data_IF_502731286052
#
_entry.id   IF_502731286052
#
_cell.length_a   1.000
_cell.length_b   1.000
_cell.length_c   1.000
_cell.angle_alpha   90.00
_cell.angle_beta   90.00
_cell.angle_gamma   90.00
#
_symmetry.space_group_name_H-M   'P 1'
#
loop_
_entity.id
_entity.type
_entity.pdbx_description
1 polymer ?
2 non-polymer ?
3 non-polymer ?
4 water ?
#
# COMPACT_ATOMS: atom_id res chain seq x y z
N UNK A 9 -27.02 -31.79 31.36
CA UNK A 9 -25.94 -32.76 31.27
C UNK A 9 -24.74 -32.21 32.06
N UNK A 10 -23.55 -32.77 31.85
CA UNK A 10 -22.35 -32.33 32.57
C UNK A 10 -21.20 -31.85 31.67
N UNK A 11 -21.46 -31.72 30.38
CA UNK A 11 -20.47 -31.19 29.46
C UNK A 11 -20.17 -29.70 29.66
N UNK A 12 -18.92 -29.33 29.42
CA UNK A 12 -18.46 -27.95 29.31
C UNK A 12 -19.30 -27.17 28.27
N UNK A 13 -19.45 -25.87 28.48
CA UNK A 13 -20.29 -25.03 27.60
C UNK A 13 -20.00 -25.17 26.09
N UNK A 14 -18.73 -25.01 25.72
CA UNK A 14 -18.29 -25.20 24.33
C UNK A 14 -18.65 -26.60 23.85
N UNK A 15 -18.17 -27.60 24.58
CA UNK A 15 -18.40 -28.99 24.20
C UNK A 15 -19.89 -29.33 24.09
N UNK A 16 -20.70 -28.79 25.01
CA UNK A 16 -22.15 -29.02 24.96
C UNK A 16 -22.69 -28.43 23.68
N UNK A 17 -22.24 -27.21 23.39
CA UNK A 17 -22.59 -26.53 22.14
C UNK A 17 -22.35 -27.47 20.97
N UNK A 18 -21.12 -27.94 20.85
CA UNK A 18 -20.71 -28.70 19.68
C UNK A 18 -21.44 -30.04 19.56
N UNK A 19 -21.46 -30.77 20.66
CA UNK A 19 -22.06 -32.09 20.72
C UNK A 19 -23.55 -32.05 20.41
N UNK A 20 -24.29 -31.19 21.11
CA UNK A 20 -25.73 -31.14 20.90
C UNK A 20 -26.15 -30.30 19.67
N UNK A 21 -25.19 -29.63 19.03
CA UNK A 21 -25.45 -28.95 17.75
C UNK A 21 -25.55 -29.97 16.63
N UNK A 22 -24.57 -30.86 16.59
CA UNK A 22 -24.49 -31.90 15.57
C UNK A 22 -25.23 -33.16 15.99
N UNK A 23 -26.16 -33.00 16.93
CA UNK A 23 -27.05 -34.07 17.36
C UNK A 23 -28.35 -34.00 16.56
N UNK A 24 -29.03 -32.85 16.65
CA UNK A 24 -30.25 -32.61 15.89
C UNK A 24 -29.95 -32.29 14.42
N UNK A 25 -28.69 -32.44 14.04
CA UNK A 25 -28.24 -32.26 12.66
C UNK A 25 -26.86 -32.89 12.45
N UNK A 26 -26.83 -34.21 12.27
CA UNK A 26 -25.60 -34.97 12.10
C UNK A 26 -25.02 -34.86 10.68
N UNK A 27 -23.81 -34.26 10.56
CA UNK A 27 -23.20 -33.95 9.26
C UNK A 27 -22.99 -35.17 8.37
N UNK A 28 -22.53 -34.91 7.16
CA UNK A 28 -22.40 -35.93 6.12
C UNK A 28 -21.29 -36.96 6.39
N UNK A 29 -20.06 -36.48 6.58
CA UNK A 29 -18.90 -37.35 6.79
C UNK A 29 -18.93 -38.13 8.12
N UNK A 30 -19.98 -37.94 8.90
CA UNK A 30 -20.02 -38.50 10.25
C UNK A 30 -20.89 -39.75 10.37
N UNK A 31 -21.28 -40.02 11.61
CA UNK A 31 -22.04 -41.22 11.98
C UNK A 31 -22.34 -41.21 13.49
N UNK A 32 -23.61 -41.33 13.86
CA UNK A 32 -24.00 -41.37 15.27
C UNK A 32 -23.52 -42.64 15.97
N UNK A 33 -22.74 -42.48 17.04
CA UNK A 33 -22.30 -43.61 17.83
C UNK A 33 -23.15 -43.75 19.10
N UNK A 34 -23.10 -42.73 19.95
CA UNK A 34 -23.95 -42.66 21.13
C UNK A 34 -23.76 -43.83 22.12
N UNK A 35 -22.54 -44.37 22.19
CA UNK A 35 -22.32 -45.59 22.97
C UNK A 35 -21.30 -45.46 24.10
N UNK A 36 -21.16 -46.52 24.89
CA UNK A 36 -20.18 -46.58 25.96
C UNK A 36 -19.02 -47.49 25.59
N UNK A 37 -17.82 -47.12 26.02
CA UNK A 37 -16.64 -47.94 25.79
C UNK A 37 -15.68 -47.77 26.95
N UNK A 38 -14.63 -48.57 26.98
CA UNK A 38 -13.66 -48.47 28.06
C UNK A 38 -12.27 -48.23 27.50
N UNK A 39 -11.96 -46.95 27.28
CA UNK A 39 -10.71 -46.55 26.65
C UNK A 39 -9.60 -46.28 27.68
N UNK A 40 -8.57 -47.13 27.65
CA UNK A 40 -7.50 -47.12 28.65
C UNK A 40 -8.07 -47.36 30.06
N UNK A 41 -9.04 -48.25 30.13
CA UNK A 41 -9.69 -48.57 31.39
C UNK A 41 -10.81 -47.61 31.77
N UNK A 42 -10.71 -46.37 31.31
CA UNK A 42 -11.66 -45.33 31.70
C UNK A 42 -12.93 -45.32 30.86
N UNK A 43 -14.08 -45.30 31.54
CA UNK A 43 -15.38 -45.21 30.90
C UNK A 43 -15.45 -43.96 30.01
N UNK A 44 -15.82 -44.16 28.75
CA UNK A 44 -15.84 -43.09 27.78
C UNK A 44 -17.11 -43.18 26.93
N UNK A 45 -17.79 -42.04 26.79
CA UNK A 45 -18.95 -41.94 25.90
C UNK A 45 -18.49 -41.51 24.52
N UNK A 46 -18.70 -42.37 23.53
CA UNK A 46 -18.44 -42.00 22.14
C UNK A 46 -19.71 -41.44 21.49
N UNK A 47 -19.63 -40.19 21.03
CA UNK A 47 -20.79 -39.51 20.45
C UNK A 47 -20.91 -39.79 18.98
N UNK A 48 -19.85 -39.48 18.23
CA UNK A 48 -19.87 -39.61 16.78
C UNK A 48 -18.56 -40.14 16.19
N UNK A 49 -18.66 -40.76 15.02
CA UNK A 49 -17.47 -41.20 14.29
C UNK A 49 -17.22 -40.25 13.14
N UNK A 50 -15.95 -39.95 12.90
CA UNK A 50 -15.56 -38.99 11.89
C UNK A 50 -14.47 -39.62 11.04
N UNK A 51 -14.21 -39.06 9.84
CA UNK A 51 -13.13 -39.54 8.97
C UNK A 51 -11.79 -39.64 9.70
N UNK A 52 -10.98 -40.62 9.33
CA UNK A 52 -9.67 -40.79 9.93
C UNK A 52 -9.68 -41.67 11.17
N UNK A 53 -10.82 -42.29 11.47
CA UNK A 53 -10.95 -43.12 12.64
C UNK A 53 -10.99 -42.36 13.97
N UNK A 54 -11.57 -41.16 13.93
CA UNK A 54 -11.65 -40.31 15.10
C UNK A 54 -13.06 -40.34 15.70
N UNK A 55 -13.15 -40.56 17.02
CA UNK A 55 -14.46 -40.58 17.67
C UNK A 55 -14.56 -39.44 18.68
N UNK A 56 -15.34 -38.42 18.33
CA UNK A 56 -15.58 -37.31 19.24
C UNK A 56 -16.27 -37.86 20.48
N UNK A 57 -15.73 -37.55 21.65
CA UNK A 57 -16.04 -38.32 22.86
C UNK A 57 -15.89 -37.53 24.16
N UNK A 58 -16.43 -38.09 25.23
CA UNK A 58 -16.25 -37.52 26.57
C UNK A 58 -15.85 -38.56 27.63
N UNK A 59 -14.87 -38.21 28.45
CA UNK A 59 -14.56 -38.98 29.65
C UNK A 59 -15.20 -38.27 30.84
N UNK A 60 -16.52 -38.37 30.93
CA UNK A 60 -17.27 -37.72 31.98
C UNK A 60 -17.62 -36.31 31.60
N UNK A 61 -16.79 -35.36 32.04
CA UNK A 61 -16.99 -33.96 31.72
C UNK A 61 -15.83 -33.44 30.90
N UNK A 62 -14.71 -34.16 30.95
CA UNK A 62 -13.58 -33.87 30.09
C UNK A 62 -13.99 -34.22 28.65
N UNK A 63 -13.50 -33.46 27.70
CA UNK A 63 -13.99 -33.57 26.32
C UNK A 63 -12.83 -33.77 25.37
N UNK A 64 -13.03 -34.57 24.32
CA UNK A 64 -11.98 -34.78 23.36
C UNK A 64 -12.29 -35.78 22.28
N UNK A 65 -11.31 -36.62 21.96
CA UNK A 65 -11.52 -37.59 20.91
C UNK A 65 -10.74 -38.86 21.17
N UNK A 66 -11.21 -39.96 20.58
CA UNK A 66 -10.50 -41.21 20.64
C UNK A 66 -9.94 -41.54 19.25
N UNK A 67 -8.63 -41.74 19.18
CA UNK A 67 -7.98 -42.26 17.97
C UNK A 67 -7.14 -43.48 18.31
N UNK A 68 -7.26 -44.52 17.49
CA UNK A 68 -6.72 -45.83 17.81
C UNK A 68 -7.29 -46.28 19.16
N UNK A 69 -6.46 -46.26 20.20
CA UNK A 69 -6.92 -46.67 21.51
C UNK A 69 -6.71 -45.64 22.59
N UNK A 70 -6.37 -44.42 22.20
CA UNK A 70 -6.04 -43.36 23.16
C UNK A 70 -7.05 -42.21 23.13
N UNK A 71 -7.40 -41.70 24.32
CA UNK A 71 -8.22 -40.49 24.44
C UNK A 71 -7.36 -39.26 24.59
N UNK A 72 -7.65 -38.23 23.81
CA UNK A 72 -6.98 -36.94 23.96
C UNK A 72 -8.03 -35.85 24.25
N UNK A 73 -7.87 -35.18 25.39
CA UNK A 73 -8.67 -34.00 25.70
C UNK A 73 -8.34 -32.91 24.70
N UNK A 74 -9.35 -32.19 24.23
CA UNK A 74 -9.12 -31.12 23.26
C UNK A 74 -10.30 -30.16 23.16
N UNK A 75 -9.99 -28.89 22.86
CA UNK A 75 -11.00 -27.86 22.69
C UNK A 75 -11.83 -28.14 21.45
N UNK A 76 -13.06 -27.63 21.44
CA UNK A 76 -13.93 -27.75 20.28
C UNK A 76 -13.27 -27.22 19.01
N UNK A 77 -12.42 -26.20 19.17
CA UNK A 77 -11.67 -25.62 18.06
C UNK A 77 -10.65 -26.59 17.47
N UNK A 78 -9.95 -27.34 18.33
CA UNK A 78 -8.95 -28.28 17.86
C UNK A 78 -9.57 -29.44 17.10
N UNK A 79 -10.71 -29.91 17.59
CA UNK A 79 -11.45 -30.99 16.94
C UNK A 79 -11.98 -30.51 15.60
N UNK A 80 -12.67 -29.37 15.65
CA UNK A 80 -13.23 -28.68 14.48
C UNK A 80 -12.16 -28.45 13.41
N UNK A 81 -10.92 -28.25 13.85
CA UNK A 81 -9.78 -28.10 12.95
C UNK A 81 -9.29 -29.45 12.39
N UNK A 82 -9.21 -30.45 13.24
CA UNK A 82 -8.81 -31.80 12.82
C UNK A 82 -9.72 -32.37 11.76
N UNK A 83 -11.01 -32.10 11.88
CA UNK A 83 -11.95 -32.68 10.91
C UNK A 83 -12.02 -31.91 9.60
N UNK A 84 -11.67 -30.61 9.65
CA UNK A 84 -11.81 -29.73 8.50
C UNK A 84 -10.73 -29.94 7.43
N UNK A 85 -11.09 -29.66 6.19
CA UNK A 85 -10.13 -29.66 5.11
C UNK A 85 -9.13 -28.55 5.37
N UNK A 86 -7.83 -28.86 5.26
CA UNK A 86 -6.81 -27.84 5.41
C UNK A 86 -6.71 -27.05 4.12
N UNK A 87 -6.52 -25.74 4.24
CA UNK A 87 -6.32 -24.89 3.07
C UNK A 87 -4.86 -24.47 3.00
N UNK A 88 -4.27 -24.55 1.82
CA UNK A 88 -2.88 -24.13 1.65
C UNK A 88 -2.76 -22.71 1.09
N UNK A 89 -1.90 -21.92 1.72
CA UNK A 89 -1.71 -20.54 1.32
C UNK A 89 -0.22 -20.27 1.22
N UNK A 90 0.15 -19.20 0.54
CA UNK A 90 1.54 -18.86 0.37
C UNK A 90 1.87 -17.69 1.26
N UNK A 91 2.87 -17.89 2.13
CA UNK A 91 3.29 -16.86 3.06
C UNK A 91 4.58 -16.25 2.62
N UNK A 92 4.71 -14.94 2.81
CA UNK A 92 5.88 -14.21 2.38
C UNK A 92 6.03 -12.93 3.20
N UNK A 93 7.22 -12.35 3.19
CA UNK A 93 7.40 -11.06 3.83
C UNK A 93 7.76 -10.03 2.78
N UNK A 94 8.18 -10.52 1.60
CA UNK A 94 8.70 -9.63 0.56
C UNK A 94 8.11 -9.81 -0.84
N UNK A 95 7.27 -10.83 -1.04
CA UNK A 95 6.71 -11.13 -2.35
C UNK A 95 7.73 -11.65 -3.36
N UNK A 96 8.84 -12.19 -2.85
CA UNK A 96 9.91 -12.73 -3.68
C UNK A 96 10.15 -14.22 -3.34
N UNK A 97 10.14 -14.52 -2.05
CA UNK A 97 10.24 -15.89 -1.56
C UNK A 97 8.97 -16.27 -0.81
N UNK A 98 8.47 -17.47 -1.07
CA UNK A 98 7.19 -17.89 -0.51
C UNK A 98 7.33 -19.26 0.14
N UNK A 99 6.54 -19.50 1.18
CA UNK A 99 6.43 -20.84 1.71
C UNK A 99 4.97 -21.22 1.87
N UNK A 100 4.60 -22.38 1.33
CA UNK A 100 3.26 -22.93 1.51
C UNK A 100 3.00 -23.38 2.95
N UNK A 101 1.87 -22.96 3.49
CA UNK A 101 1.47 -23.29 4.86
C UNK A 101 0.04 -23.76 4.82
N UNK A 102 -0.31 -24.69 5.70
CA UNK A 102 -1.71 -25.07 5.79
C UNK A 102 -2.40 -24.44 6.99
N UNK A 103 -3.64 -24.03 6.75
CA UNK A 103 -4.46 -23.45 7.80
C UNK A 103 -5.80 -24.16 7.83
N UNK A 104 -6.18 -24.58 9.03
CA UNK A 104 -7.46 -25.24 9.24
C UNK A 104 -8.61 -24.36 8.73
N UNK A 105 -9.56 -24.98 8.05
CA UNK A 105 -10.73 -24.28 7.56
C UNK A 105 -11.56 -23.78 8.75
N UNK A 106 -12.22 -22.64 8.56
CA UNK A 106 -13.06 -22.05 9.58
C UNK A 106 -12.29 -21.43 10.72
N UNK A 107 -10.97 -21.65 10.75
CA UNK A 107 -10.11 -21.07 11.77
C UNK A 107 -9.64 -19.66 11.36
N UNK A 108 -9.19 -18.87 12.34
CA UNK A 108 -8.69 -17.54 12.05
C UNK A 108 -7.21 -17.55 11.68
N UNK A 109 -6.92 -16.91 10.55
CA UNK A 109 -5.59 -16.89 9.98
C UNK A 109 -4.54 -16.41 10.98
N UNK A 110 -4.91 -15.38 11.74
CA UNK A 110 -4.00 -14.77 12.69
C UNK A 110 -3.41 -15.74 13.67
N UNK A 111 -4.19 -16.75 14.07
CA UNK A 111 -3.78 -17.72 15.08
C UNK A 111 -2.44 -18.35 14.74
N UNK A 112 -2.32 -18.86 13.53
CA UNK A 112 -1.10 -19.54 13.13
C UNK A 112 -0.15 -18.65 12.31
N UNK A 113 -0.66 -17.57 11.71
CA UNK A 113 0.17 -16.79 10.78
C UNK A 113 0.68 -15.43 11.29
N UNK A 114 0.22 -15.00 12.45
CA UNK A 114 0.56 -13.67 12.94
C UNK A 114 -0.24 -12.66 12.14
N UNK A 115 0.18 -11.40 12.16
CA UNK A 115 -0.51 -10.37 11.39
C UNK A 115 -0.33 -10.62 9.89
N UNK A 116 -1.44 -10.67 9.15
CA UNK A 116 -1.34 -10.89 7.71
C UNK A 116 -2.27 -10.05 6.84
N UNK A 117 -1.78 -9.72 5.65
CA UNK A 117 -2.57 -9.08 4.61
C UNK A 117 -2.67 -10.00 3.40
N UNK A 118 -3.81 -9.94 2.72
CA UNK A 118 -4.06 -10.72 1.52
C UNK A 118 -4.79 -9.83 0.51
N UNK A 119 -4.22 -9.70 -0.68
CA UNK A 119 -4.77 -8.86 -1.74
C UNK A 119 -5.02 -7.43 -1.28
N UNK A 120 -4.21 -6.95 -0.35
CA UNK A 120 -4.27 -5.55 0.06
C UNK A 120 -5.22 -5.34 1.22
N UNK A 121 -5.69 -6.44 1.79
CA UNK A 121 -6.68 -6.40 2.84
C UNK A 121 -6.14 -7.15 4.05
N UNK A 122 -6.22 -6.55 5.22
CA UNK A 122 -5.86 -7.23 6.45
C UNK A 122 -6.81 -8.37 6.68
N UNK A 123 -6.26 -9.56 6.92
CA UNK A 123 -7.07 -10.75 7.13
C UNK A 123 -6.64 -11.46 8.41
N UNK A 124 -6.01 -10.70 9.31
CA UNK A 124 -5.52 -11.25 10.58
C UNK A 124 -6.67 -11.81 11.41
N UNK A 125 -7.88 -11.32 11.16
CA UNK A 125 -9.05 -11.81 11.89
C UNK A 125 -10.14 -12.43 11.00
N UNK A 126 -9.83 -12.66 9.73
CA UNK A 126 -10.77 -13.31 8.82
C UNK A 126 -10.70 -14.84 9.04
N UNK A 127 -11.81 -15.54 8.82
CA UNK A 127 -11.86 -16.98 9.04
C UNK A 127 -11.60 -17.75 7.75
N UNK A 128 -10.71 -18.74 7.83
CA UNK A 128 -10.24 -19.49 6.65
C UNK A 128 -11.33 -20.17 5.81
N UNK A 129 -11.07 -20.24 4.51
CA UNK A 129 -12.04 -20.75 3.55
C UNK A 129 -11.30 -21.12 2.25
N UNK A 130 -11.82 -22.10 1.52
CA UNK A 130 -11.17 -22.61 0.32
C UNK A 130 -10.98 -21.53 -0.76
N UNK A 131 -11.64 -20.40 -0.59
CA UNK A 131 -11.49 -19.29 -1.52
C UNK A 131 -10.05 -18.71 -1.45
N UNK A 132 -9.45 -18.80 -0.26
CA UNK A 132 -8.09 -18.30 -0.05
C UNK A 132 -7.01 -19.28 -0.50
N UNK A 133 -7.43 -20.37 -1.12
CA UNK A 133 -6.49 -21.41 -1.54
C UNK A 133 -5.48 -20.86 -2.54
N UNK A 134 -4.20 -20.99 -2.21
CA UNK A 134 -3.13 -20.57 -3.10
C UNK A 134 -2.90 -19.07 -3.12
N UNK A 135 -3.58 -18.34 -2.25
CA UNK A 135 -3.41 -16.88 -2.17
C UNK A 135 -2.12 -16.50 -1.43
N UNK A 136 -1.57 -15.35 -1.78
CA UNK A 136 -0.40 -14.83 -1.11
C UNK A 136 -0.75 -14.08 0.19
N UNK A 137 -0.08 -14.46 1.28
CA UNK A 137 -0.29 -13.80 2.55
C UNK A 137 1.00 -13.11 2.95
N UNK A 138 0.90 -11.81 3.23
CA UNK A 138 2.05 -11.01 3.64
C UNK A 138 2.12 -10.93 5.14
N UNK A 139 3.21 -11.43 5.70
CA UNK A 139 3.43 -11.42 7.13
C UNK A 139 4.30 -10.23 7.49
N UNK A 140 4.16 -9.70 8.70
CA UNK A 140 4.94 -8.52 9.05
C UNK A 140 5.25 -8.35 10.54
N UNK A 141 4.90 -9.32 11.36
CA UNK A 141 5.25 -9.28 12.77
C UNK A 141 6.24 -10.39 13.06
N UNK A 142 7.01 -10.23 14.15
CA UNK A 142 8.01 -11.22 14.56
C UNK A 142 9.01 -11.46 13.44
N UNK A 143 9.67 -10.40 13.01
CA UNK A 143 10.55 -10.52 11.88
C UNK A 143 12.01 -10.70 12.32
N UNK A 144 12.63 -11.76 11.79
CA UNK A 144 14.03 -12.03 12.00
C UNK A 144 14.92 -11.03 11.27
N UNK A 145 16.24 -11.20 11.39
CA UNK A 145 17.18 -10.30 10.75
C UNK A 145 17.21 -10.60 9.26
N UNK A 146 17.05 -11.87 8.94
CA UNK A 146 16.99 -12.30 7.55
C UNK A 146 15.75 -11.68 6.90
N UNK A 147 14.62 -11.81 7.58
CA UNK A 147 13.37 -11.23 7.09
C UNK A 147 13.54 -9.75 6.81
N UNK A 148 14.20 -9.03 7.73
CA UNK A 148 14.37 -7.59 7.58
C UNK A 148 15.33 -7.24 6.45
N UNK A 149 16.25 -8.15 6.17
CA UNK A 149 17.12 -7.98 5.01
C UNK A 149 16.28 -8.11 3.76
N UNK A 150 15.44 -9.14 3.73
CA UNK A 150 14.56 -9.39 2.60
C UNK A 150 13.66 -8.18 2.34
N UNK A 151 13.14 -7.60 3.43
CA UNK A 151 12.24 -6.47 3.34
C UNK A 151 12.98 -5.27 2.82
N UNK A 152 14.19 -5.05 3.33
CA UNK A 152 14.99 -3.92 2.86
C UNK A 152 15.29 -4.07 1.36
N UNK A 153 15.44 -5.31 0.90
CA UNK A 153 15.73 -5.53 -0.53
C UNK A 153 14.52 -5.31 -1.42
N UNK A 154 13.34 -5.74 -0.97
CA UNK A 154 12.16 -5.68 -1.85
C UNK A 154 11.33 -4.39 -1.70
N UNK A 155 11.32 -3.82 -0.50
CA UNK A 155 10.54 -2.61 -0.20
C UNK A 155 11.39 -1.37 -0.04
N UNK A 156 12.65 -1.56 0.36
CA UNK A 156 13.50 -0.45 0.76
C UNK A 156 13.10 0.12 2.12
N UNK A 157 12.34 -0.64 2.90
CA UNK A 157 11.91 -0.22 4.23
C UNK A 157 12.73 -0.86 5.35
N UNK A 158 12.79 -0.18 6.49
CA UNK A 158 13.12 -0.82 7.76
C UNK A 158 11.80 -1.26 8.41
N UNK A 159 11.86 -1.77 9.62
CA UNK A 159 10.65 -2.26 10.28
C UNK A 159 9.57 -1.19 10.57
N UNK A 160 9.97 -0.03 11.15
CA UNK A 160 8.95 1.01 11.36
C UNK A 160 8.25 1.46 10.08
N UNK A 161 9.00 1.53 8.99
CA UNK A 161 8.43 1.91 7.72
C UNK A 161 7.44 0.85 7.23
N UNK A 162 7.81 -0.42 7.36
CA UNK A 162 6.93 -1.53 7.02
C UNK A 162 5.61 -1.49 7.83
N UNK A 163 5.73 -1.27 9.14
CA UNK A 163 4.54 -1.24 9.98
C UNK A 163 3.67 -0.06 9.56
N UNK A 164 4.32 1.06 9.27
CA UNK A 164 3.58 2.21 8.78
C UNK A 164 2.85 1.88 7.47
N UNK A 165 3.53 1.18 6.57
CA UNK A 165 2.97 0.78 5.29
C UNK A 165 1.72 -0.04 5.47
N UNK A 166 1.77 -1.04 6.33
CA UNK A 166 0.54 -1.82 6.52
C UNK A 166 -0.56 -1.01 7.20
N UNK A 167 -0.16 -0.10 8.06
CA UNK A 167 -1.13 0.78 8.68
C UNK A 167 -1.86 1.66 7.64
N UNK A 168 -1.12 2.22 6.70
CA UNK A 168 -1.69 3.05 5.64
C UNK A 168 -2.53 2.24 4.69
N UNK A 169 -2.04 1.05 4.36
CA UNK A 169 -2.79 0.13 3.50
C UNK A 169 -4.14 -0.17 4.15
N UNK A 170 -4.13 -0.25 5.48
CA UNK A 170 -5.37 -0.40 6.22
C UNK A 170 -6.27 0.81 6.17
N UNK A 171 -5.70 2.00 6.39
CA UNK A 171 -6.50 3.22 6.51
C UNK A 171 -6.92 3.93 5.22
N UNK A 172 -6.18 3.71 4.14
CA UNK A 172 -6.39 4.48 2.92
C UNK A 172 -7.38 3.81 1.98
N UNK A 173 -8.65 3.90 2.33
CA UNK A 173 -9.70 3.22 1.58
C UNK A 173 -10.45 4.26 0.78
N UNK A 174 -9.74 4.97 -0.07
CA UNK A 174 -10.34 6.06 -0.82
C UNK A 174 -10.79 5.53 -2.16
N UNK A 175 -12.07 5.71 -2.48
CA UNK A 175 -12.50 5.27 -3.80
C UNK A 175 -11.75 6.06 -4.88
N UNK A 176 -11.37 5.36 -5.95
CA UNK A 176 -10.67 5.94 -7.06
C UNK A 176 -11.56 5.76 -8.28
N UNK A 177 -11.79 6.85 -9.00
CA UNK A 177 -12.74 6.87 -10.08
C UNK A 177 -12.12 7.38 -11.35
N UNK A 178 -12.76 7.08 -12.47
CA UNK A 178 -12.31 7.49 -13.78
C UNK A 178 -12.75 8.92 -14.08
N UNK A 179 -11.82 9.73 -14.58
CA UNK A 179 -12.10 11.08 -15.06
C UNK A 179 -11.42 11.25 -16.40
N UNK A 180 -12.18 11.12 -17.48
CA UNK A 180 -11.61 11.21 -18.80
C UNK A 180 -10.61 10.10 -18.93
N UNK A 181 -9.39 10.43 -19.35
CA UNK A 181 -8.35 9.41 -19.50
C UNK A 181 -7.49 9.21 -18.28
N UNK A 182 -7.94 9.78 -17.16
CA UNK A 182 -7.17 9.69 -15.92
C UNK A 182 -8.01 9.10 -14.81
N UNK A 183 -7.40 8.93 -13.64
CA UNK A 183 -8.15 8.51 -12.48
C UNK A 183 -7.93 9.54 -11.39
N UNK A 184 -8.85 9.59 -10.44
CA UNK A 184 -8.79 10.55 -9.36
C UNK A 184 -9.38 9.96 -8.09
N UNK A 185 -9.00 10.52 -6.96
CA UNK A 185 -9.36 10.04 -5.64
C UNK A 185 -10.48 10.87 -5.10
N UNK A 186 -11.52 10.23 -4.61
CA UNK A 186 -12.59 10.92 -3.88
C UNK A 186 -11.95 11.70 -2.75
N UNK A 187 -12.42 12.91 -2.50
CA UNK A 187 -11.78 13.72 -1.47
C UNK A 187 -12.15 13.35 -0.04
N UNK A 188 -11.12 13.06 0.76
CA UNK A 188 -11.26 12.89 2.20
C UNK A 188 -9.90 12.84 2.85
N UNK A 189 -9.87 13.07 4.15
CA UNK A 189 -8.64 13.01 4.92
C UNK A 189 -7.55 13.90 4.38
N UNK A 190 -7.94 15.04 3.84
CA UNK A 190 -7.02 16.00 3.26
C UNK A 190 -6.11 15.34 2.24
N UNK A 191 -6.70 14.56 1.34
CA UNK A 191 -5.89 13.74 0.42
C UNK A 191 -5.63 14.40 -0.93
N UNK A 192 -6.01 15.66 -1.09
CA UNK A 192 -5.93 16.25 -2.44
C UNK A 192 -4.52 16.48 -2.91
N UNK A 193 -3.59 16.63 -1.97
CA UNK A 193 -2.20 16.73 -2.35
C UNK A 193 -1.76 15.40 -2.98
N UNK A 194 -2.36 14.32 -2.53
CA UNK A 194 -2.11 13.02 -3.13
C UNK A 194 -2.78 12.93 -4.48
N UNK A 195 -4.01 13.42 -4.54
CA UNK A 195 -4.76 13.41 -5.78
C UNK A 195 -4.05 14.16 -6.90
N UNK A 196 -3.63 15.40 -6.66
CA UNK A 196 -3.00 16.17 -7.73
C UNK A 196 -1.61 15.64 -8.09
N UNK A 197 -0.88 15.17 -7.08
CA UNK A 197 0.40 14.51 -7.33
C UNK A 197 0.22 13.34 -8.28
N UNK A 198 -0.78 12.49 -8.03
CA UNK A 198 -0.98 11.32 -8.88
C UNK A 198 -1.48 11.72 -10.26
N UNK A 199 -2.30 12.78 -10.33
CA UNK A 199 -2.73 13.28 -11.64
C UNK A 199 -1.52 13.73 -12.45
N UNK A 200 -0.49 14.21 -11.77
CA UNK A 200 0.71 14.61 -12.49
C UNK A 200 1.59 13.40 -12.87
N UNK A 201 1.78 12.48 -11.93
CA UNK A 201 2.50 11.23 -12.18
C UNK A 201 1.90 10.40 -13.31
N UNK A 202 0.61 10.54 -13.55
CA UNK A 202 -0.02 9.77 -14.63
C UNK A 202 0.45 10.08 -16.06
N UNK A 203 1.25 11.14 -16.21
CA UNK A 203 1.82 11.49 -17.51
C UNK A 203 3.19 10.85 -17.71
N UNK A 204 3.72 10.19 -16.68
CA UNK A 204 5.13 9.82 -16.66
C UNK A 204 5.39 8.33 -16.92
N UNK A 205 6.50 8.03 -17.59
CA UNK A 205 7.01 6.65 -17.70
C UNK A 205 8.11 6.44 -16.69
N UNK A 206 7.89 5.56 -15.74
CA UNK A 206 8.89 5.34 -14.70
C UNK A 206 9.08 3.85 -14.58
N UNK A 207 10.25 3.45 -14.08
CA UNK A 207 10.51 2.07 -13.66
C UNK A 207 11.11 2.21 -12.28
N UNK A 208 10.92 1.19 -11.45
CA UNK A 208 11.42 1.22 -10.09
C UNK A 208 12.26 -0.03 -9.81
N UNK A 209 13.51 0.16 -9.40
CA UNK A 209 14.43 -0.96 -9.07
C UNK A 209 13.90 -1.95 -8.03
N UNK A 210 13.31 -1.44 -6.96
CA UNK A 210 12.78 -2.33 -5.93
C UNK A 210 11.45 -2.96 -6.35
N UNK A 211 11.37 -4.28 -6.19
CA UNK A 211 10.29 -5.08 -6.74
C UNK A 211 8.89 -4.64 -6.33
N UNK A 212 8.68 -4.44 -5.03
CA UNK A 212 7.38 -4.01 -4.51
C UNK A 212 6.92 -2.68 -5.11
N UNK A 213 7.88 -1.80 -5.40
CA UNK A 213 7.57 -0.51 -5.99
C UNK A 213 7.17 -0.66 -7.44
N UNK A 214 7.87 -1.51 -8.17
CA UNK A 214 7.56 -1.74 -9.59
C UNK A 214 6.18 -2.37 -9.71
N UNK A 215 5.91 -3.30 -8.82
CA UNK A 215 4.65 -4.01 -8.88
C UNK A 215 3.52 -3.00 -8.58
N UNK A 216 3.68 -2.27 -7.48
CA UNK A 216 2.70 -1.26 -7.11
C UNK A 216 2.48 -0.24 -8.21
N UNK A 217 3.56 0.10 -8.92
CA UNK A 217 3.45 1.06 -10.01
C UNK A 217 2.68 0.47 -11.17
N UNK A 218 2.86 -0.82 -11.43
CA UNK A 218 2.05 -1.49 -12.46
C UNK A 218 0.58 -1.45 -12.13
N UNK A 219 0.25 -1.65 -10.85
CA UNK A 219 -1.15 -1.53 -10.47
C UNK A 219 -1.66 -0.10 -10.64
N UNK A 220 -0.82 0.87 -10.26
CA UNK A 220 -1.09 2.28 -10.41
C UNK A 220 -1.46 2.59 -11.84
N UNK A 221 -0.64 2.16 -12.78
CA UNK A 221 -0.89 2.42 -14.19
C UNK A 221 -2.16 1.76 -14.67
N UNK A 222 -2.62 0.74 -13.98
CA UNK A 222 -3.84 0.07 -14.43
C UNK A 222 -5.07 0.60 -13.68
N UNK A 223 -4.89 1.66 -12.90
CA UNK A 223 -6.02 2.31 -12.29
C UNK A 223 -6.25 1.92 -10.85
N UNK A 224 -5.25 1.27 -10.24
CA UNK A 224 -5.36 0.82 -8.86
C UNK A 224 -4.19 1.31 -8.00
N UNK A 225 -4.20 2.60 -7.67
CA UNK A 225 -3.07 3.33 -7.09
C UNK A 225 -2.90 3.21 -5.59
N UNK A 226 -3.85 2.61 -4.88
CA UNK A 226 -3.80 2.68 -3.41
C UNK A 226 -2.56 2.01 -2.78
N UNK A 227 -2.15 0.87 -3.33
CA UNK A 227 -0.98 0.21 -2.78
C UNK A 227 0.26 1.10 -2.89
N UNK A 228 0.47 1.61 -4.10
CA UNK A 228 1.56 2.51 -4.37
C UNK A 228 1.52 3.77 -3.47
N UNK A 229 0.35 4.35 -3.35
CA UNK A 229 0.20 5.51 -2.47
C UNK A 229 0.62 5.16 -1.06
N UNK A 230 0.21 3.99 -0.59
CA UNK A 230 0.58 3.55 0.76
C UNK A 230 2.08 3.38 0.92
N UNK A 231 2.74 2.88 -0.12
CA UNK A 231 4.19 2.80 -0.08
C UNK A 231 4.77 4.19 0.09
N UNK A 232 4.24 5.16 -0.66
CA UNK A 232 4.83 6.48 -0.64
C UNK A 232 4.63 7.16 0.72
N UNK A 233 3.43 7.09 1.24
CA UNK A 233 3.14 7.63 2.56
C UNK A 233 4.02 6.96 3.62
N UNK A 234 4.33 5.67 3.44
CA UNK A 234 5.21 4.96 4.39
C UNK A 234 6.68 5.41 4.28
N UNK A 235 7.15 5.60 3.06
CA UNK A 235 8.53 5.97 2.80
C UNK A 235 8.85 7.35 3.39
N UNK A 236 7.87 8.25 3.37
CA UNK A 236 8.07 9.60 3.82
C UNK A 236 7.50 9.86 5.21
N UNK A 237 7.48 11.12 5.62
CA UNK A 237 7.05 11.42 6.97
C UNK A 237 5.57 11.81 7.01
N UNK A 238 4.82 11.42 6.00
CA UNK A 238 3.41 11.79 5.90
C UNK A 238 2.57 11.20 7.04
N UNK A 239 1.60 11.96 7.52
CA UNK A 239 0.72 11.47 8.56
C UNK A 239 -0.69 11.40 8.01
N UNK A 240 -1.37 10.33 8.31
CA UNK A 240 -2.73 10.20 7.85
C UNK A 240 -3.56 11.37 8.38
N UNK A 241 -4.42 11.91 7.51
CA UNK A 241 -5.31 13.02 7.82
C UNK A 241 -4.67 14.39 7.93
N UNK A 242 -3.36 14.46 7.72
CA UNK A 242 -2.66 15.73 7.83
C UNK A 242 -2.29 16.26 6.44
N UNK A 243 -2.65 17.51 6.15
CA UNK A 243 -2.32 18.06 4.81
C UNK A 243 -0.81 18.25 4.62
N UNK A 244 -0.35 18.02 3.40
CA UNK A 244 1.07 18.13 3.08
C UNK A 244 1.22 18.70 1.69
N UNK A 245 2.46 18.79 1.21
CA UNK A 245 2.70 19.39 -0.08
C UNK A 245 2.76 18.32 -1.16
N UNK A 246 2.03 18.56 -2.24
CA UNK A 246 2.05 17.69 -3.39
C UNK A 246 3.48 17.35 -3.86
N UNK A 247 4.35 18.34 -3.73
CA UNK A 247 5.70 18.27 -4.27
C UNK A 247 6.51 17.28 -3.44
N UNK A 248 6.17 17.15 -2.17
CA UNK A 248 6.86 16.19 -1.30
C UNK A 248 6.56 14.75 -1.73
N UNK A 249 5.28 14.50 -1.96
CA UNK A 249 4.82 13.23 -2.45
C UNK A 249 5.54 12.89 -3.75
N UNK A 250 5.50 13.83 -4.70
CA UNK A 250 6.21 13.61 -5.97
C UNK A 250 7.70 13.34 -5.79
N UNK A 251 8.31 14.04 -4.85
CA UNK A 251 9.73 13.89 -4.61
C UNK A 251 10.04 12.47 -4.09
N UNK A 252 9.27 11.99 -3.14
CA UNK A 252 9.45 10.63 -2.64
C UNK A 252 9.30 9.59 -3.78
N UNK A 253 8.25 9.78 -4.57
CA UNK A 253 8.06 8.90 -5.70
C UNK A 253 9.30 8.89 -6.60
N UNK A 254 9.75 10.06 -7.02
CA UNK A 254 10.84 10.13 -8.00
C UNK A 254 12.20 9.72 -7.41
N UNK A 255 12.33 9.82 -6.09
CA UNK A 255 13.55 9.38 -5.45
C UNK A 255 13.58 7.89 -5.55
N UNK A 256 12.40 7.26 -5.53
CA UNK A 256 12.43 5.80 -5.69
C UNK A 256 12.60 5.29 -7.14
N UNK A 257 12.45 6.16 -8.12
CA UNK A 257 12.48 5.67 -9.50
C UNK A 257 13.90 5.57 -10.05
N UNK A 258 14.05 4.82 -11.14
CA UNK A 258 15.31 4.76 -11.85
C UNK A 258 15.37 5.91 -12.85
N UNK A 259 16.17 6.91 -12.53
CA UNK A 259 16.32 8.08 -13.40
C UNK A 259 17.80 8.29 -13.72
N UNK A 260 18.55 7.20 -13.69
CA UNK A 260 19.99 7.25 -13.88
C UNK A 260 20.42 7.95 -15.19
N UNK A 261 19.63 7.81 -16.24
CA UNK A 261 19.92 8.57 -17.46
C UNK A 261 19.81 10.09 -17.35
N UNK A 262 19.05 10.60 -16.38
CA UNK A 262 18.74 12.03 -16.32
C UNK A 262 19.81 12.90 -15.66
N UNK A 263 20.31 13.89 -16.40
CA UNK A 263 21.32 14.77 -15.84
C UNK A 263 21.02 16.20 -16.22
N UNK A 264 21.57 17.13 -15.46
CA UNK A 264 21.65 18.49 -15.95
C UNK A 264 22.77 19.31 -15.29
N UNK A 265 23.28 20.28 -16.04
CA UNK A 265 24.34 21.11 -15.51
C UNK A 265 23.80 22.40 -14.91
N UNK A 266 24.16 22.62 -13.67
CA UNK A 266 23.66 23.77 -12.92
C UNK A 266 24.81 24.66 -12.49
N UNK A 267 24.52 25.95 -12.44
CA UNK A 267 25.50 26.92 -11.99
C UNK A 267 24.84 27.87 -11.02
N UNK A 268 25.47 28.05 -9.86
CA UNK A 268 25.01 28.99 -8.85
C UNK A 268 26.03 30.11 -8.67
N UNK A 269 25.53 31.33 -8.52
CA UNK A 269 26.37 32.46 -8.22
C UNK A 269 25.76 33.34 -7.11
N UNK A 270 26.48 33.48 -6.01
CA UNK A 270 26.05 34.38 -4.93
C UNK A 270 27.24 34.84 -4.11
N UNK A 271 26.97 35.48 -2.98
CA UNK A 271 28.05 36.02 -2.16
C UNK A 271 28.94 34.91 -1.59
N UNK A 272 28.32 33.77 -1.25
CA UNK A 272 29.08 32.60 -0.82
C UNK A 272 30.09 32.15 -1.90
N UNK A 273 29.84 32.57 -3.14
CA UNK A 273 30.73 32.28 -4.24
C UNK A 273 30.08 31.67 -5.47
N UNK A 274 30.82 30.80 -6.13
CA UNK A 274 30.46 30.28 -7.44
C UNK A 274 30.53 28.75 -7.45
N UNK A 275 29.45 28.11 -7.90
CA UNK A 275 29.38 26.65 -7.88
C UNK A 275 28.84 26.09 -9.21
N UNK A 276 29.46 25.04 -9.72
CA UNK A 276 28.97 24.35 -10.90
C UNK A 276 28.78 22.89 -10.56
N UNK A 277 27.58 22.35 -10.74
CA UNK A 277 27.40 20.92 -10.49
C UNK A 277 26.66 20.20 -11.59
N UNK A 278 26.91 18.91 -11.74
CA UNK A 278 26.03 18.11 -12.56
C UNK A 278 25.11 17.35 -11.63
N UNK A 279 23.82 17.65 -11.72
CA UNK A 279 22.83 16.95 -10.92
C UNK A 279 22.30 15.76 -11.68
N UNK A 280 22.02 14.69 -10.94
CA UNK A 280 21.54 13.46 -11.54
C UNK A 280 20.21 13.01 -10.95
N UNK A 281 19.45 12.26 -11.75
CA UNK A 281 18.23 11.63 -11.27
C UNK A 281 17.13 12.61 -10.92
N UNK A 282 16.55 12.43 -9.75
CA UNK A 282 15.46 13.28 -9.30
C UNK A 282 15.92 14.77 -9.22
N UNK A 283 17.14 14.96 -8.74
CA UNK A 283 17.81 16.27 -8.71
C UNK A 283 17.94 16.91 -10.08
N UNK A 284 17.91 16.11 -11.14
CA UNK A 284 17.96 16.66 -12.48
C UNK A 284 16.57 16.99 -13.00
N UNK A 285 15.55 16.29 -12.53
CA UNK A 285 14.23 16.51 -13.13
C UNK A 285 13.30 17.41 -12.32
N UNK A 286 13.59 17.59 -11.04
CA UNK A 286 12.83 18.51 -10.21
C UNK A 286 13.63 19.78 -9.92
N UNK A 287 12.99 20.93 -10.07
CA UNK A 287 13.65 22.20 -9.81
C UNK A 287 12.72 23.09 -9.01
N UNK A 288 13.28 23.81 -8.05
CA UNK A 288 12.47 24.70 -7.22
C UNK A 288 12.87 26.17 -7.40
N UNK A 289 11.89 27.06 -7.29
CA UNK A 289 12.14 28.49 -7.33
C UNK A 289 11.59 29.23 -8.54
N UNK A 290 11.15 28.48 -9.55
CA UNK A 290 10.46 29.08 -10.69
C UNK A 290 9.49 28.06 -11.24
N UNK A 291 8.46 28.53 -11.92
CA UNK A 291 7.51 27.66 -12.59
C UNK A 291 7.87 27.55 -14.07
N UNK A 292 8.76 28.41 -14.51
CA UNK A 292 9.07 28.51 -15.93
C UNK A 292 10.40 27.84 -16.31
N UNK A 293 10.31 26.90 -17.25
CA UNK A 293 11.47 26.23 -17.83
C UNK A 293 12.44 27.23 -18.45
N UNK A 294 11.90 28.28 -19.08
CA UNK A 294 12.70 29.31 -19.71
C UNK A 294 13.62 30.02 -18.73
N UNK A 295 13.13 30.25 -17.52
CA UNK A 295 13.95 30.84 -16.45
C UNK A 295 15.15 29.98 -16.09
N UNK A 296 15.05 28.66 -16.28
CA UNK A 296 16.16 27.77 -15.98
C UNK A 296 17.33 28.06 -16.90
N UNK A 297 17.01 28.43 -18.13
CA UNK A 297 18.01 28.74 -19.15
C UNK A 297 18.50 30.19 -19.02
N UNK A 298 17.58 31.10 -18.78
CA UNK A 298 17.90 32.53 -18.67
C UNK A 298 18.45 32.94 -17.31
N UNK A 299 18.32 32.07 -16.32
CA UNK A 299 18.72 32.43 -14.97
C UNK A 299 17.58 33.00 -14.17
N UNK A 300 17.53 32.64 -12.90
CA UNK A 300 16.50 33.14 -11.99
C UNK A 300 17.12 33.14 -10.61
N UNK A 301 16.51 33.84 -9.66
CA UNK A 301 17.07 33.94 -8.33
C UNK A 301 16.32 33.15 -7.27
N UNK A 302 17.07 32.50 -6.39
CA UNK A 302 16.47 31.87 -5.23
C UNK A 302 17.08 32.49 -3.98
N UNK A 303 16.52 32.14 -2.82
CA UNK A 303 16.99 32.71 -1.56
C UNK A 303 18.13 31.90 -0.95
N UNK A 304 19.05 32.60 -0.31
CA UNK A 304 20.23 31.98 0.27
C UNK A 304 20.61 32.71 1.57
N UNK A 305 21.54 32.14 2.32
CA UNK A 305 22.07 32.76 3.54
C UNK A 305 22.60 34.17 3.29
N UNK A 306 23.25 34.35 2.16
CA UNK A 306 23.86 35.63 1.82
C UNK A 306 22.81 36.58 1.28
N UNK A 307 21.59 36.10 1.13
CA UNK A 307 20.54 36.86 0.49
C UNK A 307 19.90 36.10 -0.65
N UNK A 308 20.53 36.14 -1.84
CA UNK A 308 19.95 35.47 -3.01
C UNK A 308 20.96 34.95 -4.06
N UNK A 309 20.92 33.64 -4.33
CA UNK A 309 21.76 33.04 -5.35
C UNK A 309 21.15 33.23 -6.74
N UNK A 310 22.01 33.40 -7.73
CA UNK A 310 21.60 33.32 -9.12
C UNK A 310 21.80 31.90 -9.66
N UNK A 311 20.76 31.36 -10.29
CA UNK A 311 20.74 29.97 -10.72
C UNK A 311 20.58 29.87 -12.23
N UNK A 312 21.40 29.05 -12.87
CA UNK A 312 21.43 28.99 -14.31
C UNK A 312 21.65 27.54 -14.74
N UNK A 313 20.81 27.04 -15.63
CA UNK A 313 21.02 25.69 -16.18
C UNK A 313 21.56 25.77 -17.59
N UNK A 314 22.69 25.10 -17.82
CA UNK A 314 23.40 25.22 -19.08
C UNK A 314 23.31 23.98 -19.94
N UNK A 315 22.73 22.91 -19.42
CA UNK A 315 22.71 21.66 -20.14
C UNK A 315 21.63 20.78 -19.55
N UNK A 316 20.77 20.23 -20.41
CA UNK A 316 19.67 19.37 -20.01
C UNK A 316 19.73 18.04 -20.73
N UNK A 317 19.67 16.96 -19.97
CA UNK A 317 19.51 15.64 -20.54
C UNK A 317 18.44 14.91 -19.72
N UNK A 318 17.19 15.28 -19.93
CA UNK A 318 16.12 14.82 -19.05
C UNK A 318 14.88 14.30 -19.79
N UNK A 319 14.24 13.26 -19.24
CA UNK A 319 12.97 12.73 -19.78
C UNK A 319 11.75 13.65 -19.53
N UNK A 320 11.83 14.52 -18.53
CA UNK A 320 10.76 15.47 -18.21
C UNK A 320 11.28 16.47 -17.17
N UNK A 321 10.58 17.59 -16.97
CA UNK A 321 10.90 18.49 -15.87
C UNK A 321 9.68 18.84 -15.04
N UNK A 322 9.87 18.94 -13.74
CA UNK A 322 8.85 19.55 -12.89
C UNK A 322 9.48 20.77 -12.25
N UNK A 323 8.91 21.93 -12.54
CA UNK A 323 9.34 23.16 -11.89
C UNK A 323 8.32 23.54 -10.84
N UNK A 324 8.80 23.81 -9.63
CA UNK A 324 7.92 24.13 -8.52
C UNK A 324 8.28 25.46 -7.89
N UNK A 325 7.34 26.02 -7.15
CA UNK A 325 7.55 27.28 -6.46
C UNK A 325 6.49 27.47 -5.41
N UNK A 326 6.70 28.42 -4.51
CA UNK A 326 5.64 28.77 -3.58
C UNK A 326 4.51 29.30 -4.44
N UNK A 327 3.25 29.12 -4.03
CA UNK A 327 2.12 29.43 -4.91
C UNK A 327 2.16 30.86 -5.44
N UNK A 328 2.03 31.03 -6.75
CA UNK A 328 2.04 32.36 -7.34
C UNK A 328 1.08 32.50 -8.51
N UNK A 329 0.38 33.63 -8.56
CA UNK A 329 -0.41 33.98 -9.72
C UNK A 329 0.51 34.38 -10.86
N UNK A 330 0.31 33.77 -12.03
CA UNK A 330 1.06 34.16 -13.21
C UNK A 330 0.48 33.45 -14.40
N UNK A 331 0.69 34.01 -15.59
CA UNK A 331 0.25 33.30 -16.78
C UNK A 331 1.11 32.02 -16.89
N UNK A 332 0.49 30.89 -17.18
CA UNK A 332 1.21 29.65 -17.36
C UNK A 332 2.21 29.79 -18.49
N UNK A 333 3.47 29.41 -18.24
CA UNK A 333 4.51 29.41 -19.26
C UNK A 333 4.05 28.62 -20.46
N UNK A 334 4.72 28.78 -21.59
CA UNK A 334 4.11 28.34 -22.84
C UNK A 334 4.01 26.82 -23.05
N UNK A 335 4.93 26.06 -22.47
CA UNK A 335 5.02 24.64 -22.80
C UNK A 335 4.49 23.69 -21.72
N UNK A 336 3.81 24.23 -20.72
CA UNK A 336 3.33 23.44 -19.61
C UNK A 336 2.32 22.38 -20.06
N UNK A 337 2.51 21.16 -19.58
CA UNK A 337 1.63 20.03 -19.88
C UNK A 337 0.54 19.87 -18.81
N UNK A 338 0.89 20.11 -17.55
CA UNK A 338 -0.05 19.98 -16.46
C UNK A 338 0.48 20.79 -15.31
N UNK A 339 -0.41 21.19 -14.40
CA UNK A 339 0.00 22.03 -13.29
C UNK A 339 -0.85 21.84 -12.06
N UNK A 340 -0.24 22.07 -10.90
CA UNK A 340 -0.97 22.05 -9.65
C UNK A 340 -1.24 23.47 -9.20
N UNK A 341 -2.42 23.63 -8.62
CA UNK A 341 -2.88 24.90 -8.09
C UNK A 341 -3.16 24.73 -6.62
N UNK A 342 -2.60 25.62 -5.81
CA UNK A 342 -2.94 25.69 -4.39
C UNK A 342 -3.83 26.88 -4.13
N UNK A 343 -5.08 26.61 -3.76
CA UNK A 343 -6.08 27.64 -3.48
C UNK A 343 -6.22 27.75 -1.99
N UNK A 344 -5.75 28.85 -1.42
CA UNK A 344 -5.57 28.95 0.02
C UNK A 344 -6.85 29.12 0.81
N UNK A 345 -6.94 30.24 1.52
CA UNK A 345 -8.05 30.49 2.41
C UNK A 345 -7.87 29.75 3.72
N UNK A 346 -8.99 29.48 4.39
CA UNK A 346 -8.98 28.81 5.69
C UNK A 346 -8.16 27.53 5.63
N UNK A 347 -8.72 26.50 5.01
CA UNK A 347 -8.05 25.23 4.88
C UNK A 347 -6.87 25.30 3.89
N UNK A 348 -7.14 24.99 2.63
CA UNK A 348 -6.10 24.94 1.61
C UNK A 348 -6.33 23.77 0.68
N UNK A 349 -7.16 23.99 -0.34
CA UNK A 349 -7.46 22.97 -1.34
C UNK A 349 -6.43 22.99 -2.50
N UNK A 350 -6.12 21.80 -3.04
CA UNK A 350 -5.30 21.66 -4.24
C UNK A 350 -6.19 21.26 -5.40
N UNK A 351 -5.95 21.81 -6.58
CA UNK A 351 -6.57 21.28 -7.80
C UNK A 351 -5.53 21.23 -8.90
N UNK A 352 -5.96 20.87 -10.11
CA UNK A 352 -4.99 20.50 -11.11
C UNK A 352 -5.51 20.86 -12.50
N UNK A 353 -4.66 21.41 -13.35
CA UNK A 353 -5.04 21.65 -14.74
C UNK A 353 -4.17 20.85 -15.69
N UNK A 354 -4.77 20.32 -16.74
CA UNK A 354 -3.99 19.80 -17.86
C UNK A 354 -4.17 20.75 -19.04
N UNK A 355 -3.14 20.94 -19.84
CA UNK A 355 -3.17 22.02 -20.83
C UNK A 355 -3.45 21.68 -22.28
N UNK A 356 -3.31 20.41 -22.67
CA UNK A 356 -3.42 20.05 -24.09
C UNK A 356 -4.31 18.83 -24.38
N UNK A 357 -5.09 18.89 -25.48
CA UNK A 357 -5.25 20.06 -26.36
C UNK A 357 -6.16 21.06 -25.66
N UNK A 358 -7.13 20.50 -24.93
CA UNK A 358 -8.06 21.28 -24.11
C UNK A 358 -7.47 21.61 -22.73
N UNK A 359 -7.40 22.89 -22.43
CA UNK A 359 -7.12 23.39 -21.09
C UNK A 359 -8.23 23.01 -20.06
N UNK A 360 -7.92 22.10 -19.13
CA UNK A 360 -8.97 21.49 -18.30
C UNK A 360 -8.64 21.45 -16.82
N UNK A 361 -9.64 21.78 -15.99
CA UNK A 361 -9.52 21.70 -14.53
C UNK A 361 -10.10 20.41 -13.93
N UNK A 362 -9.21 19.69 -13.24
CA UNK A 362 -9.51 18.49 -12.44
C UNK A 362 -9.55 18.85 -10.99
N UNK A 363 -10.74 18.71 -10.43
CA UNK A 363 -11.00 19.11 -9.06
C UNK A 363 -11.81 18.02 -8.42
N UNK A 364 -11.16 17.33 -7.49
CA UNK A 364 -11.63 16.05 -6.97
C UNK A 364 -11.82 15.13 -8.16
N UNK A 365 -13.08 14.86 -8.49
CA UNK A 365 -13.40 13.90 -9.52
C UNK A 365 -14.19 14.51 -10.67
N UNK A 366 -14.15 15.83 -10.76
CA UNK A 366 -14.76 16.50 -11.90
C UNK A 366 -13.74 17.07 -12.85
N UNK A 367 -14.12 17.16 -14.12
CA UNK A 367 -13.29 17.83 -15.12
C UNK A 367 -14.12 18.90 -15.82
N UNK A 368 -13.61 20.14 -15.89
CA UNK A 368 -14.31 21.21 -16.63
C UNK A 368 -13.35 22.00 -17.53
N UNK A 369 -13.81 22.45 -18.71
CA UNK A 369 -12.95 23.32 -19.51
C UNK A 369 -12.70 24.59 -18.70
N UNK A 370 -11.43 25.02 -18.66
CA UNK A 370 -11.09 26.24 -17.94
C UNK A 370 -11.58 27.48 -18.70
N UNK A 371 -12.14 28.44 -17.96
CA UNK A 371 -12.52 29.72 -18.56
C UNK A 371 -11.46 30.76 -18.23
N UNK A 372 -11.02 30.77 -16.98
CA UNK A 372 -9.98 31.69 -16.51
C UNK A 372 -9.29 31.05 -15.32
N UNK A 373 -7.97 30.90 -15.42
CA UNK A 373 -7.20 30.36 -14.31
C UNK A 373 -5.97 31.19 -14.11
N UNK A 374 -5.97 32.03 -13.07
CA UNK A 374 -4.87 32.97 -12.82
C UNK A 374 -3.73 32.45 -11.92
N UNK A 375 -4.00 31.38 -11.17
CA UNK A 375 -3.06 30.87 -10.20
C UNK A 375 -3.93 30.42 -9.06
N UNK A 376 -3.34 30.08 -7.91
CA UNK A 376 -1.90 30.15 -7.69
C UNK A 376 -1.24 28.83 -8.00
N UNK A 377 -0.34 28.83 -8.96
CA UNK A 377 0.29 27.61 -9.42
C UNK A 377 1.46 27.27 -8.52
N UNK A 378 1.70 25.97 -8.29
CA UNK A 378 2.84 25.52 -7.47
C UNK A 378 3.77 24.53 -8.17
N UNK A 379 3.25 23.77 -9.14
CA UNK A 379 4.08 22.83 -9.87
C UNK A 379 3.70 22.83 -11.32
N UNK A 380 4.68 22.84 -12.20
CA UNK A 380 4.44 22.73 -13.63
C UNK A 380 5.23 21.57 -14.19
N UNK A 381 4.58 20.78 -15.05
CA UNK A 381 5.21 19.64 -15.71
C UNK A 381 5.50 19.96 -17.18
N UNK A 382 6.70 19.61 -17.64
CA UNK A 382 7.14 19.77 -19.03
C UNK A 382 7.60 18.44 -19.57
N UNK A 383 7.14 18.09 -20.78
CA UNK A 383 7.55 16.87 -21.48
C UNK A 383 8.33 17.10 -22.78
N UNK A 384 8.13 18.27 -23.39
CA UNK A 384 8.82 18.63 -24.63
C UNK A 384 9.66 19.91 -24.51
N UNK A 385 10.56 20.11 -25.47
CA UNK A 385 11.52 21.24 -25.50
C UNK A 385 12.39 21.38 -24.23
N UNK A 386 13.22 20.38 -23.98
CA UNK A 386 14.00 20.35 -22.74
C UNK A 386 15.50 20.46 -23.01
X LIG B 1 24.87 32.70 -0.65
X LIG C 1 -0.71 -6.61 0.70
X LIG C 1 -1.40 -7.83 0.50
X LIG C 1 -0.18 -6.07 -0.62
X LIG C 1 -0.81 -6.71 -1.71
X LIG C 1 1.33 -6.33 -0.69
X LIG C 1 1.99 -5.89 0.48
X LIG D 1 -14.38 13.12 4.87
X LIG D 1 -15.68 13.56 4.53
X LIG D 1 -13.56 14.28 5.46
X LIG D 1 -13.16 15.17 4.44
X LIG D 1 -12.36 13.75 6.22
X LIG D 1 -11.67 14.85 6.77
X LIG E 1 18.12 24.49 -6.79
X LIG E 1 17.35 25.64 -6.50
X LIG E 1 17.21 23.44 -7.41
X LIG E 1 16.31 22.97 -6.44
X LIG E 1 16.42 24.11 -8.52
X LIG E 1 17.25 24.29 -9.65
X LIG F 1 16.11 9.64 -20.68
X LIG F 1 16.49 9.33 -19.35
X LIG F 1 17.08 10.65 -21.28
X LIG F 1 17.80 11.28 -20.24
X LIG F 1 16.33 11.69 -22.10
X LIG F 1 15.24 11.08 -22.77
X LIG G 1 8.59 13.55 3.58
X LIG G 1 8.16 14.88 3.38
X LIG G 1 9.90 13.29 2.85
X LIG G 1 10.77 12.57 3.70
X LIG G 1 10.55 14.59 2.39
X LIG G 1 10.15 14.89 1.06
#
# INVERSE_FOLDING_TARGET
EVEALRHDIQLDDDARVFVQANMDCLPTDWRLVNKFDSVDGVRTIKYFECPGGIFVSSQGKKFGYVQNGSFKEASVSQIRALLANKVDVLCTVDGVNFRSCCVAEGEVFGKTLGSVFCDGINVTKVRCSAIYKGKVFFQYSDLSEADLVAVKDAFGFDEPQLLKYYTMLGMCKWPVVVCGNYFAFKQSNNNCYINVACLMLQHLSLKFPKWQWQEAWNEFRSGKPLRFVSLVLAKGSFKFNEPSDSIDFMRVVLREADLSGATCNLEFVCKCGVKQEQRKGVDAVMHFGTLDKGDLVRGYNIACTCGSKLVHCTQFNVPFLICSNTPEGRKLPDDVVAANIFTGGSVGHYTHVKCKPKYQLYDACNVNKVSEAKGNFTDCLYLKNLK
ZN ZN
GOL C1 O1 C2 O2 C3 O3
GOL C1 O1 C2 O2 C3 O3
GOL C1 O1 C2 O2 C3 O3
GOL C1 O1 C2 O2 C3 O3
GOL C1 O1 C2 O2 C3 O3
#
